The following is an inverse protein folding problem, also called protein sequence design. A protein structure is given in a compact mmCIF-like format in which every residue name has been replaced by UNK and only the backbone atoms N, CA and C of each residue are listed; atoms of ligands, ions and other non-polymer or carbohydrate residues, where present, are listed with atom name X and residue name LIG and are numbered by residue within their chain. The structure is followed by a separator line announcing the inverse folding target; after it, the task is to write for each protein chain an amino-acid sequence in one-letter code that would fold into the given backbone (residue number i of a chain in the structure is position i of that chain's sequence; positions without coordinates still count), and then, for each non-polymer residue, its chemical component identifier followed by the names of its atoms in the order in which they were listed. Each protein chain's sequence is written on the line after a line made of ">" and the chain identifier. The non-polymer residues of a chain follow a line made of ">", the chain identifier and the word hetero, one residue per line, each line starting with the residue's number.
data_IF_360014600222
#
_entry.id   IF_360014600222
#
_cell.length_a   1.000
_cell.length_b   1.000
_cell.length_c   1.000
_cell.angle_alpha   90.00
_cell.angle_beta   90.00
_cell.angle_gamma   90.00
#
_symmetry.space_group_name_H-M   'P 1'
#
loop_
_entity.id
_entity.type
_entity.pdbx_description
1 polymer ?
#
# COMPACT_ATOMS: atom_id res chain seq x y z
N UNK A 1 -57.00 -37.26 -8.76
CA UNK A 1 -55.61 -37.74 -7.74
C UNK A 1 -55.76 -36.57 -6.47
N UNK A 2 -56.33 -37.20 -5.66
CA UNK A 2 -56.52 -35.50 -4.59
C UNK A 2 -55.10 -36.06 -3.77
N UNK A 3 -54.84 -35.10 -3.72
CA UNK A 3 -53.48 -34.59 -2.98
C UNK A 3 -54.07 -34.71 -1.33
N UNK A 4 -53.57 -35.88 -0.44
CA UNK A 4 -53.96 -35.47 0.51
C UNK A 4 -53.32 -34.72 1.84
N UNK A 5 -54.21 -33.87 2.40
CA UNK A 5 -53.74 -33.14 3.35
C UNK A 5 -52.94 -33.35 4.33
N UNK A 6 -52.16 -33.91 4.15
CA UNK A 6 -51.15 -34.05 5.31
C UNK A 6 -51.24 -32.40 5.76
N UNK A 7 -51.76 -32.17 7.15
CA UNK A 7 -51.81 -30.82 7.81
C UNK A 7 -50.08 -30.06 8.01
N UNK A 8 -50.42 -28.66 7.70
CA UNK A 8 -49.08 -27.89 7.97
C UNK A 8 -49.00 -27.93 9.35
N UNK A 9 -50.55 -28.33 10.53
CA UNK A 9 -50.12 -28.57 11.67
C UNK A 9 -48.96 -29.44 11.90
N UNK A 10 -49.26 -30.75 11.55
CA UNK A 10 -48.02 -31.84 11.73
C UNK A 10 -46.61 -31.44 11.80
N UNK A 11 -46.57 -30.42 10.62
CA UNK A 11 -45.57 -29.98 10.32
C UNK A 11 -44.96 -29.55 11.62
N UNK A 12 -45.55 -28.58 12.21
CA UNK A 12 -45.11 -27.35 12.49
C UNK A 12 -44.76 -27.79 14.13
N UNK A 13 -45.78 -29.54 14.17
CA UNK A 13 -45.23 -30.29 16.00
C UNK A 13 -44.06 -30.41 15.43
N UNK A 14 -43.66 -31.42 14.34
CA UNK A 14 -43.11 -31.83 14.17
C UNK A 14 -41.35 -31.35 14.03
N UNK A 15 -41.36 -30.23 13.81
CA UNK A 15 -40.50 -29.39 14.20
C UNK A 15 -40.56 -28.76 15.67
N UNK A 16 -41.42 -28.76 16.24
CA UNK A 16 -40.90 -28.55 17.94
C UNK A 16 -40.54 -29.72 18.63
N UNK A 17 -40.86 -30.83 18.15
CA UNK A 17 -40.22 -32.23 18.58
C UNK A 17 -38.69 -32.26 18.53
N UNK A 18 -38.53 -31.78 16.58
CA UNK A 18 -36.53 -31.43 16.54
C UNK A 18 -35.91 -30.37 17.33
N UNK A 19 -37.12 -29.63 17.97
CA UNK A 19 -36.16 -28.65 18.63
C UNK A 19 -35.56 -28.89 20.13
N UNK A 20 -37.07 -29.55 20.55
CA UNK A 20 -36.85 -30.24 22.35
C UNK A 20 -36.02 -31.11 22.09
N UNK A 21 -35.73 -32.23 20.76
CA UNK A 21 -34.66 -33.40 21.17
C UNK A 21 -33.63 -32.36 21.26
N UNK A 22 -33.12 -31.47 20.31
CA UNK A 22 -31.95 -30.72 20.34
C UNK A 22 -31.48 -30.18 21.59
N UNK A 23 -32.58 -29.84 22.23
CA UNK A 23 -32.47 -29.36 23.81
C UNK A 23 -31.84 -30.29 24.72
N UNK A 24 -32.29 -31.56 24.41
CA UNK A 24 -32.16 -32.49 25.76
C UNK A 24 -30.37 -32.93 25.35
N UNK A 25 -29.94 -33.02 23.84
CA UNK A 25 -28.47 -33.25 23.31
C UNK A 25 -27.81 -32.41 23.78
N UNK A 26 -28.08 -31.07 24.42
CA UNK A 26 -27.38 -30.23 24.81
C UNK A 26 -27.06 -29.02 24.76
N UNK A 27 -28.14 -28.62 23.61
CA UNK A 27 -27.59 -27.61 22.14
C UNK A 27 -28.89 -26.26 22.72
N UNK A 28 -29.08 -26.05 23.94
CA UNK A 28 -30.26 -25.32 24.10
C UNK A 28 -29.91 -23.98 24.16
N UNK A 29 -28.13 -23.97 24.94
CA UNK A 29 -27.72 -22.25 24.82
C UNK A 29 -27.43 -21.94 23.21
N UNK A 30 -26.72 -22.51 22.80
CA UNK A 30 -26.31 -22.57 20.95
C UNK A 30 -27.77 -22.11 19.87
N UNK A 31 -28.82 -22.85 20.57
CA UNK A 31 -29.90 -22.76 19.88
C UNK A 31 -30.92 -21.17 20.29
N UNK A 32 -30.40 -20.91 21.31
CA UNK A 32 -30.99 -19.59 21.83
C UNK A 32 -29.89 -18.83 21.15
N UNK A 33 -28.48 -18.69 20.76
CA UNK A 33 -28.01 -17.37 20.10
C UNK A 33 -28.31 -17.52 19.09
N UNK A 34 -28.83 -18.35 18.14
CA UNK A 34 -28.90 -18.51 16.55
C UNK A 34 -29.77 -16.86 16.00
N UNK A 35 -29.48 -16.41 15.16
CA UNK A 35 -30.43 -15.70 14.27
C UNK A 35 -30.91 -15.59 13.68
N UNK A 36 -31.79 -15.08 13.44
CA UNK A 36 -32.83 -15.29 12.00
C UNK A 36 -32.23 -15.70 10.75
N UNK A 37 -31.40 -15.11 10.48
CA UNK A 37 -30.89 -15.87 9.00
C UNK A 37 -29.25 -16.77 9.43
N UNK A 38 -29.32 -16.94 10.31
CA UNK A 38 -28.76 -18.78 10.67
C UNK A 38 -29.60 -19.49 10.24
N UNK A 39 -28.78 -20.60 9.23
CA UNK A 39 -29.49 -21.93 8.95
C UNK A 39 -30.23 -22.54 10.24
N UNK A 40 -31.19 -22.96 10.09
CA UNK A 40 -31.88 -23.40 10.82
C UNK A 40 -32.13 -25.20 10.68
N UNK A 41 -31.86 -25.93 11.76
CA UNK A 41 -32.53 -27.06 11.45
C UNK A 41 -33.41 -27.91 10.69
N UNK A 42 -34.51 -26.66 10.86
CA UNK A 42 -35.85 -27.63 9.71
C UNK A 42 -35.61 -27.28 8.52
N UNK A 43 -35.01 -26.16 8.07
CA UNK A 43 -34.11 -25.95 6.92
C UNK A 43 -33.50 -26.89 6.04
N UNK A 44 -32.91 -28.28 6.94
CA UNK A 44 -32.45 -29.00 6.16
C UNK A 44 -32.74 -30.28 5.61
N UNK A 45 -32.51 -30.67 4.05
CA UNK A 45 -32.88 -31.82 3.96
C UNK A 45 -34.31 -33.00 4.52
N UNK A 46 -32.44 -33.72 5.57
CA UNK A 46 -32.79 -34.81 6.05
C UNK A 46 -33.72 -34.61 7.49
N UNK A 47 -33.49 -33.51 7.86
CA UNK A 47 -34.59 -33.10 9.07
C UNK A 47 -36.03 -33.09 8.97
N UNK A 48 -36.16 -32.33 7.34
CA UNK A 48 -37.50 -32.21 6.46
C UNK A 48 -38.00 -32.83 6.30
N UNK A 49 -37.18 -34.53 5.75
CA UNK A 49 -37.44 -35.65 5.32
C UNK A 49 -38.26 -36.79 6.50
N UNK A 50 -37.82 -36.72 7.64
CA UNK A 50 -38.25 -36.92 8.77
C UNK A 50 -39.47 -36.47 9.57
N UNK A 51 -39.28 -35.15 9.39
CA UNK A 51 -40.66 -33.91 9.84
C UNK A 51 -41.82 -34.22 9.07
N UNK A 52 -41.61 -35.11 7.81
CA UNK A 52 -42.74 -35.50 6.73
C UNK A 52 -43.70 -36.51 6.66
N UNK A 53 -42.60 -37.53 7.96
CA UNK A 53 -43.40 -38.57 8.46
C UNK A 53 -43.75 -38.75 10.03
N UNK A 54 -44.25 -39.37 10.71
CA UNK A 54 -44.54 -39.65 12.09
C UNK A 54 -43.39 -39.69 13.38
N UNK A 55 -42.99 -38.82 13.62
CA UNK A 55 -42.10 -38.24 14.19
C UNK A 55 -42.16 -39.21 15.84
N UNK A 56 -41.25 -40.42 15.96
CA UNK A 56 -41.28 -41.20 16.63
C UNK A 56 -39.46 -41.14 17.93
N UNK A 57 -39.46 -41.32 18.92
CA UNK A 57 -38.29 -41.29 19.75
C UNK A 57 -37.24 -41.77 18.34
N UNK A 58 -37.26 -43.12 17.98
CA UNK A 58 -36.27 -43.76 17.41
C UNK A 58 -36.18 -42.84 16.53
N UNK A 59 -36.96 -42.17 15.70
CA UNK A 59 -36.88 -41.43 14.49
C UNK A 59 -35.99 -40.70 14.58
N UNK A 60 -36.22 -39.62 15.76
CA UNK A 60 -35.28 -38.58 16.48
C UNK A 60 -34.02 -38.75 16.83
N UNK A 61 -33.67 -40.00 17.57
CA UNK A 61 -32.56 -40.80 17.72
C UNK A 61 -31.62 -41.12 16.21
N UNK A 62 -32.41 -41.36 15.40
CA UNK A 62 -31.91 -41.85 13.57
C UNK A 62 -30.67 -39.91 13.21
N UNK A 63 -31.46 -39.39 13.79
CA UNK A 63 -30.57 -37.59 13.45
C UNK A 63 -29.58 -37.50 14.62
N UNK A 64 -29.79 -38.09 15.23
CA UNK A 64 -28.59 -37.71 16.69
C UNK A 64 -27.11 -37.18 15.91
N UNK A 65 -26.42 -37.87 15.22
CA UNK A 65 -25.01 -37.74 14.31
C UNK A 65 -25.07 -36.47 13.34
N UNK A 66 -26.35 -36.53 12.44
CA UNK A 66 -26.34 -35.42 11.74
C UNK A 66 -26.52 -33.96 12.81
N UNK A 67 -27.92 -34.22 13.53
CA UNK A 67 -27.58 -32.91 14.54
C UNK A 67 -27.33 -32.53 15.08
N UNK A 68 -25.99 -33.09 15.90
CA UNK A 68 -24.92 -32.65 16.59
C UNK A 68 -23.58 -32.02 15.34
N UNK A 69 -23.65 -32.75 13.80
CA UNK A 69 -22.74 -32.43 13.17
C UNK A 69 -22.95 -30.93 12.82
N UNK A 70 -24.60 -31.01 12.60
CA UNK A 70 -25.23 -29.78 12.04
C UNK A 70 -25.07 -28.59 13.39
N UNK A 71 -25.05 -28.91 14.12
CA UNK A 71 -25.03 -27.86 15.72
C UNK A 71 -23.76 -27.22 16.14
N UNK A 72 -22.85 -28.48 15.74
CA UNK A 72 -21.24 -27.85 15.42
C UNK A 72 -20.71 -26.89 15.06
N UNK A 73 -20.73 -27.43 13.31
CA UNK A 73 -20.95 -26.17 12.24
C UNK A 73 -21.63 -24.85 12.75
N UNK A 74 -22.78 -24.73 13.07
CA UNK A 74 -23.33 -23.72 13.77
C UNK A 74 -22.57 -22.62 14.83
N UNK A 75 -22.58 -23.66 16.04
CA UNK A 75 -21.49 -23.15 16.96
C UNK A 75 -20.28 -22.69 16.42
N UNK A 76 -19.32 -23.69 15.49
CA UNK A 76 -17.85 -23.04 14.90
C UNK A 76 -18.36 -21.83 14.35
N UNK A 77 -19.38 -21.60 13.41
CA UNK A 77 -19.83 -20.38 12.90
C UNK A 77 -19.82 -19.59 14.42
N UNK A 78 -20.90 -19.82 14.79
CA UNK A 78 -21.17 -18.29 15.72
C UNK A 78 -20.06 -17.74 16.16
N UNK A 79 -18.90 -18.78 16.59
CA UNK A 79 -17.49 -18.48 17.60
C UNK A 79 -16.85 -18.00 16.42
N UNK A 80 -16.50 -18.32 15.34
CA UNK A 80 -15.81 -17.63 14.56
C UNK A 80 -16.47 -15.67 14.34
N UNK A 81 -17.61 -15.49 13.70
CA UNK A 81 -18.62 -14.55 14.01
C UNK A 81 -18.06 -13.88 15.15
N UNK A 82 -18.17 -14.01 16.45
CA UNK A 82 -17.81 -13.73 17.89
C UNK A 82 -16.86 -12.97 17.73
N UNK A 83 -15.54 -13.70 17.48
CA UNK A 83 -14.03 -13.83 17.65
C UNK A 83 -14.23 -12.31 16.60
N UNK A 84 -14.43 -12.69 15.04
CA UNK A 84 -14.30 -11.55 13.97
C UNK A 84 -14.51 -10.31 14.73
N UNK A 85 -15.99 -10.05 14.30
CA UNK A 85 -16.14 -9.24 15.11
C UNK A 85 -15.63 -8.10 16.55
N UNK A 86 -14.95 -9.10 17.52
CA UNK A 86 -14.14 -8.65 18.49
C UNK A 86 -12.84 -7.86 17.74
N UNK A 87 -12.67 -8.61 17.14
CA UNK A 87 -11.18 -8.42 15.98
C UNK A 87 -11.39 -6.88 15.70
N UNK A 88 -12.43 -6.80 14.57
CA UNK A 88 -12.90 -5.82 13.99
C UNK A 88 -12.67 -4.04 15.22
N UNK A 89 -13.97 -4.92 15.99
CA UNK A 89 -14.10 -3.44 17.19
C UNK A 89 -12.51 -3.41 17.44
N UNK A 90 -12.09 -4.30 17.77
CA UNK A 90 -10.47 -3.87 18.95
C UNK A 90 -9.52 -3.26 17.94
N UNK A 91 -9.49 -3.65 16.78
CA UNK A 91 -8.67 -2.86 15.16
C UNK A 91 -8.89 -1.67 15.07
N UNK A 92 -10.20 -1.44 15.03
CA UNK A 92 -10.70 0.54 15.19
C UNK A 92 -10.04 0.79 16.16
N UNK A 93 -10.21 0.34 17.32
CA UNK A 93 -10.09 1.68 18.70
C UNK A 93 -8.35 1.25 18.45
N UNK A 94 -7.61 0.60 18.10
CA UNK A 94 -6.18 0.92 17.79
C UNK A 94 -6.18 1.47 16.52
N UNK A 95 -6.50 1.86 15.83
CA UNK A 95 -6.54 2.66 14.54
C UNK A 95 -6.81 4.11 14.82
N UNK A 96 -8.17 4.03 15.45
CA UNK A 96 -8.00 5.61 15.89
C UNK A 96 -6.52 5.82 16.88
N UNK A 97 -5.96 5.07 17.79
CA UNK A 97 -5.25 5.72 19.15
C UNK A 97 -3.78 6.24 18.23
N UNK A 98 -3.59 4.44 17.23
CA UNK A 98 -2.33 4.99 16.98
C UNK A 98 -2.16 6.11 15.81
N UNK A 99 -3.71 6.14 15.19
CA UNK A 99 -3.57 8.18 14.38
C UNK A 99 -3.45 8.87 15.01
N UNK A 100 -3.88 9.60 16.46
CA UNK A 100 -3.86 10.37 17.22
C UNK A 100 -2.33 10.26 17.09
N UNK A 101 -1.63 9.05 17.45
CA UNK A 101 -0.38 9.13 17.47
C UNK A 101 0.47 10.23 16.16
N UNK A 102 0.38 9.27 15.11
CA UNK A 102 0.75 9.78 14.13
C UNK A 102 0.85 11.23 14.14
N UNK A 103 -1.09 11.57 14.06
CA UNK A 103 -1.21 13.55 13.81
C UNK A 103 0.19 14.06 15.12
N UNK A 104 0.81 13.53 15.80
CA UNK A 104 1.70 14.18 17.47
C UNK A 104 3.13 14.04 16.29
N UNK A 105 3.13 13.36 15.19
CA UNK A 105 4.78 12.86 14.50
C UNK A 105 5.30 14.28 13.93
N UNK A 106 6.45 14.43 13.56
CA UNK A 106 6.48 15.09 12.39
C UNK A 106 6.40 14.82 11.24
N UNK A 107 5.60 15.80 10.08
CA UNK A 107 4.94 15.54 8.84
C UNK A 107 5.88 14.39 7.72
N UNK A 108 7.12 14.30 7.95
CA UNK A 108 7.72 13.30 7.15
C UNK A 108 8.25 11.95 7.70
N UNK A 109 7.78 12.12 9.16
CA UNK A 109 7.68 10.50 9.95
C UNK A 109 7.08 9.49 8.98
N UNK A 110 8.40 8.21 9.25
CA UNK A 110 7.53 7.19 8.56
C UNK A 110 7.04 6.45 9.83
N UNK A 111 6.29 6.01 9.50
CA UNK A 111 5.27 5.05 10.18
C UNK A 111 4.57 3.52 9.75
N UNK A 112 4.37 2.49 10.88
CA UNK A 112 4.27 1.37 9.91
C UNK A 112 2.53 1.75 9.51
N UNK A 113 2.38 0.78 8.79
CA UNK A 113 0.77 0.07 8.44
C UNK A 113 0.01 -0.34 9.82
N UNK A 114 -1.41 -0.31 9.69
CA UNK A 114 -1.91 -1.11 11.12
C UNK A 114 -1.94 -2.85 10.77
N UNK A 115 -1.92 -3.12 9.87
CA UNK A 115 -1.20 -4.61 9.16
C UNK A 115 0.50 -4.62 10.04
N UNK A 116 1.62 -4.23 9.59
CA UNK A 116 2.82 -3.86 10.58
C UNK A 116 2.67 -3.87 11.80
N UNK A 117 1.78 -2.93 12.34
CA UNK A 117 2.13 -2.11 13.82
C UNK A 117 1.37 -3.73 14.58
N UNK A 118 0.00 -4.34 13.86
CA UNK A 118 -0.55 -5.45 14.64
C UNK A 118 0.82 -6.82 14.43
N UNK A 119 1.06 -6.74 13.82
CA UNK A 119 2.79 -7.82 13.48
C UNK A 119 3.49 -7.78 14.91
N UNK A 120 3.90 -6.45 15.61
CA UNK A 120 3.91 -6.58 16.80
C UNK A 120 3.84 -7.39 17.80
N UNK A 121 4.08 -8.54 18.44
CA UNK A 121 3.87 -9.54 19.58
C UNK A 121 2.75 -9.57 20.52
N UNK A 122 3.52 -7.66 21.05
CA UNK A 122 2.86 -6.99 22.46
C UNK A 122 1.78 -6.33 21.90
N UNK A 123 1.47 -5.75 20.46
CA UNK A 123 0.10 -4.82 20.51
C UNK A 123 -0.93 -6.61 20.06
N UNK A 124 -0.57 -7.35 19.00
CA UNK A 124 -1.24 -8.78 19.07
C UNK A 124 -1.31 -9.43 20.56
N UNK A 125 -0.83 -9.61 21.15
CA UNK A 125 -1.15 -10.11 22.52
C UNK A 125 -2.12 -9.04 23.30
N UNK A 126 -2.14 -7.65 23.28
CA UNK A 126 -3.07 -6.89 24.08
C UNK A 126 -4.09 -7.11 23.11
N UNK A 127 -4.62 -7.11 21.80
CA UNK A 127 -5.55 -7.58 21.08
C UNK A 127 -6.19 -9.25 21.45
N UNK A 128 -5.23 -10.12 21.13
CA UNK A 128 -6.01 -11.81 21.38
C UNK A 128 -6.22 -12.03 22.78
N UNK A 129 -5.06 -11.47 24.14
CA UNK A 129 -5.53 -11.90 25.25
C UNK A 129 -6.68 -11.29 25.99
N UNK A 130 -7.04 -10.23 25.58
CA UNK A 130 -7.74 -9.07 26.08
C UNK A 130 -9.25 -10.14 26.05
N UNK A 131 -9.83 -10.56 27.35
CA UNK A 131 -11.25 -11.15 27.14
C UNK A 131 -12.21 -10.63 26.13
N UNK A 132 -13.48 -11.26 25.82
CA UNK A 132 -14.34 -10.66 25.08
C UNK A 132 -15.15 -9.80 25.96
N UNK A 133 -15.26 -9.86 27.39
CA UNK A 133 -16.10 -9.08 28.02
C UNK A 133 -15.77 -7.91 28.68
N UNK A 134 -14.21 -7.86 28.52
CA UNK A 134 -13.57 -6.70 28.73
C UNK A 134 -13.67 -5.72 27.52
N UNK A 135 -14.08 -4.20 28.43
CA UNK A 135 -14.51 -3.77 27.23
C UNK A 135 -12.94 -3.11 27.11
N UNK A 136 -12.98 -2.86 25.66
CA UNK A 136 -11.32 -2.40 24.94
C UNK A 136 -11.19 -1.13 24.90
N UNK A 137 -10.96 -0.23 25.86
CA UNK A 137 -10.75 1.42 26.00
C UNK A 137 -9.34 2.04 25.65
N UNK A 138 -9.67 3.03 25.01
CA UNK A 138 -8.20 4.14 24.92
C UNK A 138 -7.62 4.60 25.47
N UNK A 139 -7.66 4.11 27.07
CA UNK A 139 -6.69 4.64 27.97
C UNK A 139 -5.44 3.76 27.92
N UNK A 140 -4.61 3.83 26.51
CA UNK A 140 -4.07 2.99 26.49
C UNK A 140 -2.18 2.53 26.43
N UNK A 141 -2.22 1.22 26.80
CA UNK A 141 -0.77 1.19 28.01
C UNK A 141 0.33 0.94 26.11
N UNK A 142 -0.40 1.64 25.04
CA UNK A 142 0.50 1.03 23.79
C UNK A 142 1.05 2.30 23.63
N UNK A 143 0.57 3.75 23.50
CA UNK A 143 1.62 5.16 23.47
C UNK A 143 2.24 5.09 23.70
N UNK A 144 3.01 4.88 25.31
CA UNK A 144 4.32 4.67 24.98
C UNK A 144 5.12 3.41 24.53
N UNK A 145 4.92 2.57 23.96
CA UNK A 145 5.64 1.45 23.11
C UNK A 145 5.37 1.96 21.57
N UNK A 146 4.48 2.39 21.05
CA UNK A 146 4.72 3.08 19.60
C UNK A 146 6.19 3.19 19.02
N UNK A 147 6.83 4.17 19.67
CA UNK A 147 7.96 4.70 19.32
C UNK A 147 9.13 3.30 19.10
N UNK A 148 9.10 2.72 19.90
CA UNK A 148 9.96 1.65 19.60
C UNK A 148 9.29 0.59 18.41
N UNK A 149 8.11 0.36 18.73
CA UNK A 149 7.44 -0.60 17.34
C UNK A 149 8.13 -0.29 16.23
N UNK A 150 7.86 1.23 16.08
CA UNK A 150 8.17 2.12 14.80
C UNK A 150 9.72 2.01 14.57
N UNK A 151 10.87 1.97 15.74
CA UNK A 151 12.32 1.53 15.03
C UNK A 151 12.45 0.52 15.21
N UNK A 152 11.52 -0.99 15.39
CA UNK A 152 12.32 -2.11 15.17
C UNK A 152 11.41 -2.34 13.80
N UNK A 153 10.21 -1.95 13.63
CA UNK A 153 9.88 -2.24 12.08
C UNK A 153 10.80 -1.06 11.27
N UNK A 154 11.17 -0.05 11.22
CA UNK A 154 12.22 0.32 10.32
C UNK A 154 13.10 -1.19 10.07
N UNK A 155 13.70 -0.98 10.94
CA UNK A 155 15.03 -1.89 11.32
C UNK A 155 14.68 -3.64 10.39
N UNK A 156 13.71 -4.03 10.66
CA UNK A 156 13.30 -4.72 10.27
C UNK A 156 12.95 -4.66 8.38
N UNK A 157 11.88 -3.84 8.04
CA UNK A 157 11.90 -3.03 6.72
C UNK A 157 13.57 -2.72 5.95
N UNK A 158 14.45 -2.13 6.74
CA UNK A 158 15.57 -1.74 5.97
C UNK A 158 16.60 -3.37 5.64
N UNK A 159 16.81 -4.27 6.69
CA UNK A 159 17.78 -5.88 7.21
C UNK A 159 16.67 -6.20 5.48
N UNK A 160 15.14 -6.17 5.14
CA UNK A 160 14.60 -6.45 4.15
C UNK A 160 15.17 -5.88 2.81
N UNK A 161 15.39 -5.17 2.94
CA UNK A 161 15.66 -4.32 1.54
C UNK A 161 17.40 -4.61 1.40
N UNK A 162 18.10 -4.57 2.54
CA UNK A 162 19.31 -5.29 2.11
C UNK A 162 19.23 -6.50 1.76
N UNK A 163 18.57 -7.33 2.22
CA UNK A 163 18.63 -8.74 1.94
C UNK A 163 17.99 -8.89 0.15
N UNK A 164 17.05 -8.00 -0.75
CA UNK A 164 17.20 -7.82 -1.86
C UNK A 164 18.08 -7.82 -2.31
N UNK A 165 19.06 -6.75 -2.06
CA UNK A 165 20.25 -6.34 -2.60
C UNK A 165 20.76 -7.49 -3.09
N UNK A 166 21.40 -7.77 -1.40
CA UNK A 166 22.27 -9.66 -1.78
C UNK A 166 21.73 -10.46 -2.52
N UNK A 167 20.18 -10.74 -2.68
CA UNK A 167 19.94 -11.64 -3.35
C UNK A 167 19.87 -11.47 -5.19
N UNK A 168 20.18 -10.47 -5.38
CA UNK A 168 19.96 -9.82 -6.60
C UNK A 168 21.48 -9.59 -7.00
N UNK A 169 22.46 -9.47 -6.14
CA UNK A 169 23.69 -9.43 -6.31
C UNK A 169 24.73 -9.87 -5.38
N UNK A 170 24.89 -11.36 -4.74
CA UNK A 170 25.42 -11.81 -4.18
C UNK A 170 26.75 -11.72 -4.02
N UNK A 171 27.61 -11.42 -5.35
CA UNK A 171 28.73 -11.11 -4.82
C UNK A 171 29.27 -9.70 -4.76
N UNK A 172 28.24 -8.54 -4.62
CA UNK A 172 28.40 -7.09 -4.75
C UNK A 172 28.80 -7.22 -2.97
N UNK A 173 29.92 -6.45 -2.91
CA UNK A 173 30.44 -6.15 -1.57
C UNK A 173 30.14 -4.21 -1.54
N UNK A 174 29.82 -4.54 -0.14
CA UNK A 174 28.95 -3.15 0.06
C UNK A 174 28.48 -3.06 1.44
N UNK A 175 29.10 -1.58 1.77
CA UNK A 175 28.54 -1.11 3.13
C UNK A 175 26.87 -1.05 3.55
N UNK A 176 26.51 -2.31 4.51
CA UNK A 176 24.86 -2.65 4.76
C UNK A 176 24.64 -1.22 5.89
N UNK A 177 25.54 -0.35 6.65
CA UNK A 177 24.55 0.57 6.71
C UNK A 177 24.49 1.92 5.94
N UNK A 178 25.46 1.92 4.91
CA UNK A 178 25.19 3.11 4.07
C UNK A 178 24.66 3.06 2.73
N UNK A 179 24.67 1.33 2.13
CA UNK A 179 23.80 1.33 0.87
C UNK A 179 22.59 1.82 0.24
N UNK A 180 21.64 1.67 1.47
CA UNK A 180 20.32 2.34 1.25
C UNK A 180 20.12 3.84 1.11
N UNK A 181 21.32 4.28 1.69
CA UNK A 181 21.27 5.70 1.67
C UNK A 181 22.34 6.46 0.25
N UNK A 182 23.05 5.39 -0.77
CA UNK A 182 23.48 5.95 -1.46
C UNK A 182 22.06 6.31 -3.17
N UNK A 183 23.38 7.13 -3.59
CA UNK A 183 22.55 7.59 -4.97
C UNK A 183 22.10 6.47 -5.89
N UNK A 184 22.71 5.38 -6.07
CA UNK A 184 22.84 4.53 -6.61
C UNK A 184 21.66 3.19 -6.03
N UNK A 185 21.50 3.53 -5.22
CA UNK A 185 20.39 2.39 -4.77
C UNK A 185 19.16 2.46 -4.92
N UNK A 186 18.79 1.73 -6.09
CA UNK A 186 17.01 2.17 -5.98
C UNK A 186 16.05 1.01 -6.09
N UNK A 187 15.11 0.76 -6.15
CA UNK A 187 14.15 0.11 -5.83
C UNK A 187 12.91 0.09 -6.77
N UNK A 188 12.05 -0.54 -7.25
CA UNK A 188 10.99 -0.99 -8.13
C UNK A 188 10.18 -1.60 -7.26
N UNK A 189 8.46 -0.63 -7.46
CA UNK A 189 7.38 -1.51 -7.33
C UNK A 189 7.24 -2.61 -8.80
N UNK A 190 6.51 -3.45 -8.31
CA UNK A 190 6.08 -4.18 -9.74
C UNK A 190 4.56 -4.42 -9.90
N UNK A 191 4.05 -4.42 -8.62
CA UNK A 191 2.21 -4.39 -8.63
C UNK A 191 1.92 -3.83 -10.10
N UNK A 192 1.17 -4.39 -10.64
CA UNK A 192 0.90 -4.42 -12.28
C UNK A 192 -0.81 -4.49 -12.28
N UNK A 193 -1.20 -3.37 -10.86
CA UNK A 193 -2.52 -3.30 -10.89
C UNK A 193 -3.24 -2.25 -12.59
N UNK A 194 -3.64 -2.57 -13.42
CA UNK A 194 -3.71 -2.11 -14.63
C UNK A 194 -4.46 -0.74 -14.82
N UNK A 195 -5.22 -0.61 -13.79
CA UNK A 195 -5.81 0.66 -13.38
C UNK A 195 -5.78 1.85 -12.45
N UNK A 196 -4.56 1.27 -11.86
CA UNK A 196 -3.30 2.45 -11.28
C UNK A 196 -1.85 1.55 -11.77
N UNK A 197 -1.75 1.84 -13.03
CA UNK A 197 -0.22 2.04 -12.98
C UNK A 197 0.06 2.68 -11.71
N UNK A 198 0.92 2.10 -10.83
CA UNK A 198 2.10 2.51 -9.61
C UNK A 198 3.11 3.46 -10.62
N UNK A 199 2.33 4.92 -10.71
CA UNK A 199 2.97 5.63 -12.59
C UNK A 199 4.60 5.86 -12.20
N UNK A 200 5.57 5.30 -10.97
CA UNK A 200 6.05 5.46 -10.47
C UNK A 200 7.97 4.12 -9.66
N UNK A 201 6.51 3.35 -10.80
CA UNK A 201 7.91 1.68 -10.72
C UNK A 201 9.23 1.77 -11.11
N UNK A 202 9.82 3.05 -11.45
CA UNK A 202 10.57 3.10 -11.54
C UNK A 202 11.87 4.03 -11.31
N UNK A 203 11.54 4.55 -9.30
CA UNK A 203 12.75 5.13 -8.62
C UNK A 203 12.19 5.24 -7.40
N UNK A 204 12.02 4.28 -6.61
CA UNK A 204 11.80 3.65 -5.00
C UNK A 204 13.20 3.99 -4.66
N UNK A 205 13.66 5.33 -3.12
CA UNK A 205 14.43 4.99 -2.47
C UNK A 205 14.47 5.09 -1.14
N UNK A 206 15.32 4.76 -0.47
CA UNK A 206 15.24 4.80 1.47
C UNK A 206 14.93 6.35 1.79
N UNK A 207 14.44 6.93 2.71
CA UNK A 207 13.54 6.04 3.25
C UNK A 207 11.94 6.18 2.84
N UNK A 208 11.97 6.69 1.52
CA UNK A 208 10.62 7.19 0.82
C UNK A 208 9.78 5.71 0.69
N UNK A 209 10.83 4.55 0.30
CA UNK A 209 9.87 3.71 0.09
C UNK A 209 9.40 2.64 1.35
N UNK A 210 9.00 3.37 2.51
CA UNK A 210 8.57 2.84 3.52
C UNK A 210 7.44 3.36 3.74
N UNK A 211 6.80 4.40 3.32
CA UNK A 211 5.41 4.71 2.86
C UNK A 211 4.95 4.78 1.60
N UNK A 212 5.59 3.60 0.48
CA UNK A 212 4.98 3.11 -0.46
C UNK A 212 3.74 2.48 -0.38
N UNK A 213 2.34 2.81 -1.19
CA UNK A 213 1.17 2.19 -0.43
C UNK A 213 1.12 0.64 -1.26
N UNK A 214 1.86 0.09 -2.52
CA UNK A 214 1.68 -0.96 -3.07
C UNK A 214 2.34 -1.80 -1.77
N UNK A 215 3.16 -0.95 -0.68
CA UNK A 215 3.72 -1.91 0.19
C UNK A 215 3.05 -2.61 1.37
N UNK A 216 1.96 -2.15 1.46
CA UNK A 216 0.76 -2.00 2.76
C UNK A 216 -0.51 -2.63 1.87
N UNK A 217 -0.68 -2.14 0.21
CA UNK A 217 -1.95 -2.66 -0.18
C UNK A 217 -1.67 -3.82 -0.90
N UNK A 218 -2.82 -5.01 -0.73
CA UNK A 218 -3.18 -5.91 -1.75
C UNK A 218 -4.19 -6.78 -1.17
N UNK A 219 -5.05 -7.28 -2.82
CA UNK A 219 -6.03 -8.28 -2.18
C UNK A 219 -5.76 -9.62 -2.34
N UNK A 220 -5.01 -10.10 -1.36
CA UNK A 220 -4.45 -11.43 -0.42
C UNK A 220 -6.12 -11.96 -0.70
N UNK A 221 -6.64 -12.23 -1.77
CA UNK A 221 -7.54 -13.10 -2.12
C UNK A 221 -6.94 -14.91 -1.37
N UNK A 222 -7.35 -15.35 -0.39
CA UNK A 222 -6.56 -16.82 0.39
C UNK A 222 -5.88 -16.84 1.70
N UNK A 223 -6.89 -15.31 2.14
CA UNK A 223 -6.81 -16.09 4.03
C UNK A 223 -7.38 -16.57 4.14
N UNK A 224 -7.21 -17.68 5.32
CA UNK A 224 -8.25 -18.38 6.14
C UNK A 224 -9.32 -17.55 6.93
N UNK A 225 -10.47 -17.85 6.78
CA UNK A 225 -11.72 -17.23 7.09
C UNK A 225 -11.72 -17.39 8.85
N UNK A 226 -11.90 -15.97 9.43
CA UNK A 226 -10.94 -15.83 10.68
C UNK A 226 -10.27 -16.08 11.29
N UNK A 227 -9.19 -15.68 10.30
CA UNK A 227 -7.89 -15.41 10.94
C UNK A 227 -7.28 -13.99 11.10
N UNK A 228 -6.52 -14.17 11.94
CA UNK A 228 -5.63 -12.49 11.98
C UNK A 228 -5.78 -11.72 10.70
N UNK A 229 -4.99 -12.35 9.74
CA UNK A 229 -4.89 -11.69 8.74
C UNK A 229 -6.03 -11.23 7.72
N UNK A 230 -6.88 -12.35 7.73
CA UNK A 230 -8.15 -11.88 7.11
C UNK A 230 -9.00 -10.89 7.79
N UNK A 231 -8.88 -10.43 9.08
CA UNK A 231 -9.56 -9.71 10.06
C UNK A 231 -8.88 -8.59 9.75
N UNK A 232 -7.43 -8.23 9.44
CA UNK A 232 -6.54 -6.79 9.07
C UNK A 232 -7.08 -6.49 7.68
N UNK A 233 -7.03 -7.43 6.61
CA UNK A 233 -7.58 -7.19 5.19
C UNK A 233 -8.83 -6.43 5.13
N UNK A 234 -9.82 -7.78 5.59
CA UNK A 234 -10.92 -7.05 5.66
C UNK A 234 -11.59 -5.57 6.00
N UNK A 235 -11.05 -5.32 7.31
CA UNK A 235 -10.77 -3.84 7.77
C UNK A 235 -10.07 -2.73 7.40
N UNK A 236 -9.06 -2.94 7.07
CA UNK A 236 -8.69 -1.85 6.50
C UNK A 236 -8.01 -1.97 5.13
N UNK A 237 -7.77 -3.25 4.58
CA UNK A 237 -7.39 -3.95 3.59
C UNK A 237 -5.87 -3.23 3.15
N UNK A 238 -4.97 -3.92 4.27
CA UNK A 238 -3.82 -3.78 4.32
C UNK A 238 -3.17 -4.66 4.56
N UNK A 239 -1.57 -5.17 4.51
CA UNK A 239 -0.78 -6.32 4.57
C UNK A 239 0.65 -5.75 4.94
N UNK A 240 1.20 -6.96 6.20
CA UNK A 240 2.15 -6.40 6.35
C UNK A 240 3.16 -6.13 5.38
N UNK A 241 4.33 -5.14 5.20
CA UNK A 241 5.44 -4.44 4.52
C UNK A 241 5.77 -5.15 3.68
N UNK A 242 5.58 -5.12 2.37
CA UNK A 242 5.93 -6.12 1.35
C UNK A 242 5.58 -7.55 1.19
N UNK A 243 4.63 -8.10 1.99
CA UNK A 243 4.25 -9.18 2.09
C UNK A 243 3.88 -10.23 0.76
N UNK A 244 3.79 -9.06 -0.28
CA UNK A 244 3.21 -9.57 -1.59
C UNK A 244 4.73 -9.87 -2.97
N UNK A 245 5.54 -9.10 -1.81
CA UNK A 245 7.19 -9.27 -2.71
C UNK A 245 7.23 -8.25 -3.81
N UNK A 246 6.15 -7.27 -3.93
CA UNK A 246 6.07 -6.52 -4.73
C UNK A 246 7.41 -5.17 -5.09
N UNK A 247 8.25 -4.99 -4.06
CA UNK A 247 9.30 -4.22 -4.06
C UNK A 247 10.53 -5.18 -4.65
N UNK A 248 11.50 -5.04 -5.42
CA UNK A 248 12.41 -5.56 -6.07
C UNK A 248 13.53 -4.96 -5.89
N UNK A 249 14.73 -5.33 -5.74
CA UNK A 249 16.11 -4.76 -6.34
C UNK A 249 16.67 -4.73 -7.49
N UNK A 250 16.55 -4.44 -8.94
CA UNK A 250 17.35 -4.88 -9.68
C UNK A 250 18.60 -3.98 -10.08
N UNK A 251 19.43 -4.70 -10.29
CA UNK A 251 21.45 -4.38 -10.64
C UNK A 251 21.23 -3.62 -12.00
N UNK A 252 20.92 -3.85 -12.85
CA UNK A 252 20.49 -2.67 -13.87
C UNK A 252 20.51 -1.15 -13.71
N UNK A 253 19.27 -1.64 -12.76
CA UNK A 253 19.02 0.15 -12.45
C UNK A 253 19.91 1.12 -11.69
N UNK A 254 20.73 0.49 -10.45
CA UNK A 254 21.61 0.24 -9.90
C UNK A 254 23.37 0.96 -11.30
N UNK A 255 23.27 0.53 -12.19
CA UNK A 255 24.39 0.17 -13.19
C UNK A 255 24.06 1.90 -13.88
N UNK A 256 22.75 1.75 -14.21
CA UNK A 256 22.57 3.28 -15.06
C UNK A 256 22.65 4.23 -13.79
N UNK A 257 22.27 4.22 -12.62
CA UNK A 257 22.32 5.23 -11.83
C UNK A 257 23.56 5.79 -11.28
N UNK A 258 24.79 4.70 -11.69
CA UNK A 258 26.00 4.61 -11.57
C UNK A 258 27.39 5.52 -12.43
N UNK A 259 26.22 5.15 -13.53
CA UNK A 259 26.75 5.97 -14.82
C UNK A 259 26.30 7.65 -14.40
N UNK A 260 25.12 7.70 -14.32
CA UNK A 260 24.98 9.32 -13.92
C UNK A 260 25.89 9.54 -13.15
N UNK A 261 25.81 9.48 -11.57
CA UNK A 261 26.99 9.65 -10.66
C UNK A 261 28.31 10.26 -11.10
N UNK A 262 28.15 8.75 -12.06
CA UNK A 262 30.02 9.54 -12.28
C UNK A 262 29.92 10.43 -13.66
N UNK A 263 28.94 10.43 -14.49
CA UNK A 263 28.70 11.73 -15.21
C UNK A 263 28.83 13.08 -14.53
N UNK A 264 28.48 13.15 -13.41
CA UNK A 264 28.26 14.04 -12.59
C UNK A 264 29.61 14.34 -11.98
N UNK A 265 30.79 13.70 -12.03
CA UNK A 265 31.80 13.95 -11.64
C UNK A 265 32.07 13.52 -10.15
N UNK A 266 31.14 12.36 -9.54
CA UNK A 266 30.89 12.08 -8.23
C UNK A 266 31.41 10.11 -8.26
N UNK A 267 31.68 9.80 -7.45
CA UNK A 267 32.03 8.71 -6.54
C UNK A 267 30.70 7.73 -6.59
N UNK A 268 30.24 6.91 -7.38
CA UNK A 268 29.11 6.04 -7.28
C UNK A 268 28.83 4.90 -5.76
N UNK A 269 30.61 4.97 -5.26
CA UNK A 269 30.05 3.88 -4.45
C UNK A 269 29.80 4.43 -2.87
N UNK A 270 30.14 6.17 -2.64
CA UNK A 270 30.11 6.73 -1.88
C UNK A 270 29.36 8.07 -1.71
N UNK A 271 28.42 8.63 -3.34
CA UNK A 271 27.75 9.67 -3.19
C UNK A 271 26.47 8.83 -2.65
N UNK A 272 25.78 9.77 -2.00
CA UNK A 272 24.84 9.67 -1.60
C UNK A 272 23.39 10.41 -2.00
N UNK A 273 22.45 9.98 -2.39
CA UNK A 273 20.93 10.50 -2.43
C UNK A 273 20.87 11.97 -2.17
N UNK A 274 21.05 12.23 -0.92
CA UNK A 274 21.20 13.65 -0.87
C UNK A 274 21.91 14.98 -1.30
N UNK A 275 23.03 14.10 -1.55
CA UNK A 275 24.07 14.68 -2.12
C UNK A 275 23.59 15.26 -3.64
N UNK A 276 23.09 13.88 -4.49
CA UNK A 276 22.68 14.32 -5.49
C UNK A 276 21.38 15.48 -5.75
N UNK A 277 20.37 15.43 -4.52
CA UNK A 277 19.51 16.00 -4.78
C UNK A 277 20.03 17.88 -4.14
N UNK A 278 21.19 17.89 -4.26
CA UNK A 278 21.29 18.93 -3.52
C UNK A 278 22.09 19.63 -4.85
N UNK A 279 23.14 18.75 -5.50
CA UNK A 279 23.99 19.08 -6.57
C UNK A 279 22.67 19.32 -7.60
N UNK A 280 21.29 18.74 -7.62
CA UNK A 280 20.72 18.76 -8.67
C UNK A 280 20.72 19.12 -9.79
N UNK A 281 21.76 18.00 -10.67
CA UNK A 281 22.03 18.40 -11.81
C UNK A 281 20.52 18.29 -13.04
N UNK A 282 20.60 19.42 -14.59
CA UNK A 282 19.89 18.68 -14.98
C UNK A 282 20.59 17.98 -16.18
N UNK A 283 20.00 17.13 -16.65
CA UNK A 283 21.20 15.85 -17.62
C UNK A 283 20.19 16.02 -19.11
N UNK A 284 20.86 16.15 -20.19
CA UNK A 284 20.30 15.93 -21.11
C UNK A 284 20.45 14.43 -21.83
N UNK A 285 19.14 13.85 -22.67
CA UNK A 285 19.63 12.91 -23.13
C UNK A 285 19.88 12.88 -24.99
N UNK A 286 21.24 13.23 -25.39
CA UNK A 286 21.32 13.93 -26.59
C UNK A 286 20.30 13.07 -27.45
N UNK A 287 20.72 11.41 -27.48
CA UNK A 287 20.24 10.61 -28.51
C UNK A 287 18.62 11.06 -28.68
N UNK A 288 18.00 11.52 -27.69
CA UNK A 288 16.41 11.97 -27.77
C UNK A 288 15.77 13.38 -28.39
N UNK A 289 16.81 13.44 -28.82
CA UNK A 289 16.48 15.37 -29.31
C UNK A 289 15.49 15.21 -30.75
N UNK A 290 15.00 16.45 -30.36
CA UNK A 290 13.86 16.54 -31.76
C UNK A 290 13.90 17.91 -32.32
N UNK A 291 13.85 18.07 -33.70
CA UNK A 291 13.93 19.74 -34.19
C UNK A 291 12.74 19.63 -34.25
N UNK A 292 11.61 19.35 -33.93
CA UNK A 292 10.52 19.90 -33.67
C UNK A 292 9.67 19.77 -31.80
N UNK A 293 10.20 19.11 -30.99
CA UNK A 293 10.00 18.81 -29.62
C UNK A 293 11.12 19.85 -29.22
N UNK A 294 12.62 19.97 -29.81
CA UNK A 294 13.61 20.35 -29.03
C UNK A 294 14.12 19.39 -28.27
N UNK A 295 15.36 19.80 -27.19
CA UNK A 295 16.14 18.93 -26.34
C UNK A 295 15.52 18.00 -25.19
N UNK A 296 16.05 17.21 -25.56
CA UNK A 296 14.95 15.83 -24.24
C UNK A 296 16.13 16.01 -22.73
N UNK A 297 15.39 16.95 -21.91
CA UNK A 297 16.12 17.09 -20.57
C UNK A 297 15.27 16.59 -19.20
N UNK A 298 16.26 16.53 -18.27
CA UNK A 298 15.87 15.92 -17.12
C UNK A 298 16.57 16.48 -15.80
N UNK A 299 15.75 16.06 -14.68
CA UNK A 299 16.96 15.85 -13.43
C UNK A 299 17.68 14.49 -13.42
N UNK A 300 18.50 14.43 -12.51
CA UNK A 300 19.63 12.89 -12.52
C UNK A 300 18.32 11.87 -12.57
N UNK A 301 17.54 11.20 -11.60
CA UNK A 301 16.65 10.63 -10.77
C UNK A 301 15.83 10.10 -12.51
N UNK A 302 15.74 11.33 -13.29
CA UNK A 302 14.11 11.22 -14.45
C UNK A 302 15.33 10.35 -15.40
N UNK A 303 16.59 10.23 -15.63
CA UNK A 303 17.40 9.41 -16.41
C UNK A 303 16.86 7.77 -16.79
N UNK A 304 16.94 7.61 -15.01
CA UNK A 304 16.46 6.04 -15.09
C UNK A 304 14.96 5.84 -15.74
N UNK A 305 14.18 6.29 -15.33
CA UNK A 305 12.54 6.68 -15.82
C UNK A 305 12.66 6.68 -17.53
N UNK A 306 13.63 7.36 -17.82
CA UNK A 306 13.61 8.17 -19.55
C UNK A 306 14.51 6.43 -19.88
N UNK A 307 15.16 5.72 -19.68
CA UNK A 307 15.86 4.74 -20.34
C UNK A 307 14.92 3.77 -20.00
N UNK A 308 14.10 3.28 -19.53
CA UNK A 308 13.65 2.45 -19.21
C UNK A 308 12.12 2.22 -20.28
N UNK A 309 11.63 3.27 -20.07
CA UNK A 309 10.18 3.75 -21.48
C UNK A 309 11.06 4.42 -22.30
N UNK A 310 12.36 4.84 -23.34
CA UNK A 310 12.29 4.80 -24.34
C UNK A 310 13.54 3.58 -25.08
N UNK A 311 14.67 3.51 -24.38
CA UNK A 311 15.86 3.14 -24.42
C UNK A 311 15.82 1.45 -24.40
N UNK A 312 15.00 0.46 -23.42
CA UNK A 312 14.81 -0.73 -22.68
C UNK A 312 13.77 -1.18 -23.98
N UNK A 313 12.59 -0.60 -23.65
CA UNK A 313 11.33 -1.49 -24.38
C UNK A 313 11.20 -1.52 -25.60
N UNK A 314 11.89 -0.71 -26.51
CA UNK A 314 12.32 -0.39 -27.83
C UNK A 314 12.44 -1.87 -28.72
N UNK A 315 11.62 -2.73 -29.03
CA UNK A 315 12.53 -4.38 -29.58
C UNK A 315 12.73 -3.73 -31.44
N UNK A 316 12.72 -2.43 -31.34
CA UNK A 316 13.21 -1.93 -32.92
C UNK A 316 14.40 -0.64 -32.36
N UNK A 317 15.58 -0.75 -32.55
CA UNK A 317 16.70 0.27 -33.17
C UNK A 317 16.56 1.70 -32.05
N UNK A 318 16.35 1.57 -30.86
CA UNK A 318 16.93 2.73 -30.19
C UNK A 318 18.13 3.06 -29.82
N UNK A 319 18.88 3.97 -30.37
CA UNK A 319 20.06 4.49 -30.33
C UNK A 319 20.48 4.00 -28.65
N UNK A 320 21.92 3.82 -28.44
CA UNK A 320 22.16 4.00 -27.52
C UNK A 320 22.23 5.22 -26.39
N UNK A 321 21.99 5.69 -25.37
CA UNK A 321 21.58 6.30 -24.38
C UNK A 321 22.35 7.03 -24.17
N UNK A 322 22.62 8.43 -24.94
CA UNK A 322 23.78 9.20 -24.53
C UNK A 322 23.48 10.71 -23.94
N UNK A 323 23.96 10.59 -22.75
CA UNK A 323 23.94 11.86 -21.62
C UNK A 323 24.76 12.62 -21.82
N UNK A 324 24.23 14.03 -21.49
CA UNK A 324 25.54 14.96 -20.78
C UNK A 324 24.55 16.12 -19.88
N UNK A 325 25.94 16.67 -18.68
CA UNK A 325 25.13 17.50 -18.22
C UNK A 325 25.34 19.02 -18.78
N UNK A 326 24.00 19.86 -18.47
CA UNK A 326 23.71 21.12 -18.93
C UNK A 326 24.78 22.11 -17.88
N UNK A 327 25.09 23.30 -18.64
CA UNK A 327 25.69 24.27 -18.53
C UNK A 327 24.62 24.76 -17.69
N UNK A 328 25.12 25.82 -16.57
CA UNK A 328 24.59 26.25 -15.38
C UNK A 328 23.29 27.56 -15.40
N UNK A 329 23.62 27.95 -17.15
CA UNK A 329 22.59 28.60 -17.59
C UNK A 329 21.13 27.86 -18.44
N UNK A 330 21.51 27.19 -19.08
CA UNK A 330 20.41 26.19 -19.36
C UNK A 330 19.64 25.31 -18.20
N UNK A 331 20.47 25.12 -17.34
CA UNK A 331 19.96 24.04 -16.02
C UNK A 331 19.01 25.28 -15.24
N UNK A 332 19.11 26.10 -15.08
CA UNK A 332 18.42 27.17 -14.70
C UNK A 332 17.13 27.44 -15.15
N UNK A 333 17.12 28.04 -16.32
CA UNK A 333 16.12 27.83 -17.53
C UNK A 333 15.01 26.45 -17.44
N UNK A 334 15.68 25.99 -17.43
CA UNK A 334 15.20 24.56 -17.32
C UNK A 334 14.32 24.12 -16.17
N UNK A 335 15.24 24.46 -14.61
CA UNK A 335 14.47 24.51 -13.49
C UNK A 335 12.81 24.74 -13.47
N UNK A 336 13.25 26.38 -14.08
CA UNK A 336 12.15 27.51 -13.98
C UNK A 336 10.92 26.61 -14.87
N UNK A 337 11.25 26.25 -15.58
CA UNK A 337 10.33 25.56 -16.74
C UNK A 337 9.52 24.28 -16.22
N UNK A 338 10.75 23.79 -15.62
CA UNK A 338 10.14 22.41 -14.45
C UNK A 338 8.72 22.63 -13.52
N UNK A 339 9.35 23.94 -13.22
CA UNK A 339 8.10 24.33 -11.88
C UNK A 339 6.82 24.69 -12.61
N UNK A 340 7.12 26.06 -13.36
CA UNK A 340 6.05 26.14 -14.11
C UNK A 340 5.06 24.99 -14.82
N UNK A 341 5.53 23.83 -15.53
CA UNK A 341 5.02 23.28 -16.29
C UNK A 341 4.40 22.01 -14.76
N UNK A 342 4.88 21.89 -14.22
CA UNK A 342 4.61 20.78 -12.80
C UNK A 342 3.23 21.80 -11.85
N UNK A 343 3.38 23.30 -11.87
CA UNK A 343 2.15 23.76 -11.43
C UNK A 343 0.92 23.83 -12.34
N UNK A 344 1.02 24.56 -13.18
CA UNK A 344 0.32 23.76 -14.62
C UNK A 344 -0.45 22.48 -14.77
N UNK A 345 0.44 21.48 -14.49
CA UNK A 345 -0.03 20.19 -14.43
C UNK A 345 -1.00 20.10 -13.28
N UNK A 346 -0.92 20.22 -12.10
CA UNK A 346 -1.25 20.24 -10.55
C UNK A 346 -2.72 21.29 -10.90
N UNK A 347 -2.15 22.23 -11.28
CA UNK A 347 -4.38 23.56 -11.59
C UNK A 347 -4.38 22.95 -12.81
N UNK A 348 -4.34 21.76 -13.40
CA UNK A 348 -5.29 20.95 -14.42
C UNK A 348 -6.79 20.39 -14.01
N UNK A 349 -7.51 20.79 -14.46
CA UNK A 349 -9.12 20.16 -14.14
C UNK A 349 -8.90 18.67 -13.71
N UNK A 350 -8.45 17.71 -14.33
CA UNK A 350 -7.96 16.49 -14.20
C UNK A 350 -7.24 16.32 -12.84
N UNK A 351 -6.60 17.27 -12.53
CA UNK A 351 -5.86 17.53 -10.91
C UNK A 351 -6.69 17.94 -9.80
N UNK A 352 -7.61 18.47 -10.13
CA UNK A 352 -8.33 19.63 -9.07
C UNK A 352 -9.37 18.44 -8.23
N UNK A 353 -10.09 17.36 -9.23
CA UNK A 353 -10.84 16.78 -8.12
C UNK A 353 -9.94 15.41 -7.04
N UNK A 354 -8.56 15.68 -6.78
CA UNK A 354 -7.29 15.18 -6.13
C UNK A 354 -6.85 15.64 -5.49
N UNK A 355 -7.62 15.70 -4.13
CA UNK A 355 -7.08 16.85 -2.94
C UNK A 355 -6.29 16.40 -1.90
N UNK A 356 -4.94 15.95 -2.67
CA UNK A 356 -4.09 15.95 -2.50
C UNK A 356 -2.46 16.81 -2.24
N UNK A 357 -2.84 17.81 -1.94
CA UNK A 357 -1.51 18.75 -1.14
C UNK A 357 -2.27 19.01 0.28
N UNK A 358 -1.30 19.23 0.68
CA UNK A 358 -1.18 19.90 2.23
C UNK A 358 -0.52 21.37 2.23
N UNK A 359 -1.45 21.87 3.44
CA UNK A 359 -0.83 23.07 3.49
C UNK A 359 0.53 23.10 4.07
N UNK A 360 1.78 23.74 4.41
CA UNK A 360 2.47 23.44 5.09
C UNK A 360 2.94 24.03 6.56
N UNK A 361 1.72 24.70 6.73
CA UNK A 361 1.90 25.75 8.41
C UNK A 361 0.18 25.28 9.05
N UNK A 362 -0.73 25.05 8.07
CA UNK A 362 -1.95 23.79 8.94
C UNK A 362 -2.20 22.52 8.65
N UNK A 363 -3.47 21.68 9.16
CA UNK A 363 -3.66 20.51 8.45
C UNK A 363 -4.41 20.78 7.41
N UNK A 364 -4.96 21.90 6.78
CA UNK A 364 -5.72 22.34 5.84
C UNK A 364 -5.13 21.35 4.20
N UNK A 365 -6.10 20.68 3.80
CA UNK A 365 -5.79 19.63 2.61
C UNK A 365 -7.14 20.00 1.43
N UNK A 366 -6.47 20.43 0.26
CA UNK A 366 -7.13 20.60 -0.70
C UNK A 366 -6.79 20.61 -2.22
N UNK A 367 -7.12 20.80 -3.32
CA UNK A 367 -6.31 20.88 -4.39
C UNK A 367 -5.49 22.24 -4.25
N UNK A 368 -4.45 22.18 -5.64
CA UNK A 368 -3.15 23.56 -5.21
C UNK A 368 -4.09 24.49 -5.36
N UNK A 369 -4.81 24.96 -5.97
CA UNK A 369 -5.45 26.23 -6.40
C UNK A 369 -5.75 26.86 -5.39
N UNK A 370 -7.46 26.09 -4.48
CA UNK A 370 -7.68 26.52 -3.19
C UNK A 370 -6.53 26.43 -2.72
N UNK A 371 -5.84 25.71 -2.35
CA UNK A 371 -4.97 25.66 -1.35
C UNK A 371 -4.03 26.65 -1.31
N UNK A 372 -3.31 27.29 -2.44
CA UNK A 372 -2.61 28.44 -2.88
C UNK A 372 -3.39 29.78 -1.77
N UNK A 373 -5.01 29.77 -2.52
CA UNK A 373 -5.71 30.61 -1.70
C UNK A 373 -5.94 30.39 -0.15
N UNK A 374 -5.95 29.26 0.14
CA UNK A 374 -5.87 29.43 1.74
C UNK A 374 -4.96 29.67 2.63
N UNK A 375 -3.92 29.22 1.46
CA UNK A 375 -1.96 29.72 2.73
C UNK A 375 -2.10 31.58 2.31
N UNK A 376 -2.73 32.04 1.24
CA UNK A 376 -2.98 33.87 0.94
C UNK A 376 -3.62 34.39 1.94
N UNK A 377 -4.97 33.65 2.12
CA UNK A 377 -5.30 34.03 3.04
C UNK A 377 -5.54 34.20 4.66
N UNK A 378 -5.44 32.89 4.72
CA UNK A 378 -5.03 31.98 6.38
C UNK A 378 -3.90 32.65 7.02
N UNK A 379 -2.57 32.44 6.12
CA UNK A 379 -1.23 32.73 6.54
C UNK A 379 -0.47 34.21 6.24
N UNK A 380 -1.23 34.64 5.35
CA UNK A 380 -0.77 36.47 4.84
C UNK A 380 0.10 36.37 3.77
N UNK A 381 0.76 35.34 3.54
CA UNK A 381 1.61 34.98 1.85
C UNK A 381 1.12 35.40 0.94
N UNK A 382 1.81 36.79 0.29
CA UNK A 382 0.94 37.45 -0.64
C UNK A 382 1.09 36.51 -1.88
N UNK A 383 2.33 35.90 -2.16
CA UNK A 383 2.29 35.23 -3.31
C UNK A 383 2.83 33.86 -3.03
N UNK A 384 1.92 32.65 -2.56
CA UNK A 384 2.29 31.75 -2.16
C UNK A 384 2.66 30.83 -3.64
N UNK A 385 3.63 29.70 -3.15
CA UNK A 385 3.69 29.01 -4.83
C UNK A 385 3.79 27.32 -4.15
N UNK A 386 4.43 26.73 -5.11
CA UNK A 386 4.44 25.02 -4.81
C UNK A 386 4.98 24.39 -4.03
N UNK A 387 6.07 24.97 -3.11
CA UNK A 387 6.89 24.96 -1.90
C UNK A 387 6.13 25.54 -0.82
N UNK A 388 4.77 26.53 -0.77
CA UNK A 388 3.76 26.85 0.41
C UNK A 388 2.88 25.51 0.44
N UNK A 389 2.91 24.53 0.09
CA UNK A 389 2.38 23.19 0.19
C UNK A 389 3.37 21.89 -0.25
N UNK A 390 2.36 20.70 0.38
CA UNK A 390 3.06 19.06 -0.11
C UNK A 390 2.32 18.51 -0.18
N UNK A 391 2.70 17.26 -0.73
CA UNK A 391 1.81 16.32 -1.53
C UNK A 391 1.65 15.74 0.11
N UNK A 392 0.19 15.03 0.14
CA UNK A 392 -0.01 14.01 1.32
C UNK A 392 0.57 12.82 1.33
N UNK A 393 1.00 11.99 -0.41
CA UNK A 393 1.81 11.06 -0.05
C UNK A 393 3.61 11.54 -1.69
N UNK A 394 4.64 12.12 -0.70
CA UNK A 394 5.46 12.89 -1.34
C UNK A 394 6.21 12.03 -2.66
N UNK A 395 6.22 10.81 -2.78
CA UNK A 395 6.16 9.64 -3.38
C UNK A 395 5.49 9.37 -4.51
N UNK A 396 4.41 10.14 -4.63
CA UNK A 396 3.72 9.85 -5.84
C UNK A 396 3.97 10.84 -7.23
N UNK A 397 5.24 12.17 -6.87
CA UNK A 397 4.97 13.11 -7.57
C UNK A 397 6.73 13.63 -8.25
N UNK A 398 7.06 12.18 -8.91
CA UNK A 398 7.83 13.22 -9.64
C UNK A 398 7.77 13.35 -10.88
N UNK A 399 7.90 14.34 -11.87
CA UNK A 399 7.02 15.19 -12.59
C UNK A 399 7.60 13.74 -14.14
N UNK A 400 6.59 13.81 -15.25
CA UNK A 400 7.07 13.24 -16.56
C UNK A 400 8.35 13.37 -16.82
N UNK A 401 9.25 12.29 -16.62
CA UNK A 401 10.90 12.52 -16.70
C UNK A 401 11.63 12.96 -17.78
N UNK A 402 10.98 13.50 -18.98
CA UNK A 402 11.68 14.53 -19.98
C UNK A 402 10.90 15.60 -20.26
N UNK A 403 11.19 16.52 -19.89
CA UNK A 403 11.15 18.01 -20.28
C UNK A 403 11.79 18.88 -21.62
N UNK A 404 11.44 19.27 -22.35
CA UNK A 404 11.54 19.51 -23.31
C UNK A 404 12.11 21.33 -23.88
N UNK A 405 13.25 21.27 -24.23
CA UNK A 405 14.15 22.41 -23.79
C UNK A 405 14.39 23.25 -25.29
N UNK A 406 13.72 24.58 -25.58
CA UNK A 406 14.11 25.08 -27.03
C UNK A 406 15.09 26.20 -26.79
N UNK A 407 15.71 26.54 -27.66
CA UNK A 407 15.64 25.47 -29.02
C UNK A 407 16.69 24.33 -28.92
N UNK A 408 16.29 23.08 -30.66
CA UNK A 408 16.32 22.28 -30.96
C UNK A 408 18.03 22.73 -31.12
N UNK A 409 19.09 21.46 -30.97
CA UNK A 409 20.12 21.28 -31.34
C UNK A 409 19.80 21.38 -32.70
N UNK A 410 20.80 22.20 -33.50
CA UNK A 410 20.89 22.52 -34.75
C UNK A 410 21.90 21.40 -35.58
N UNK A 411 22.59 20.65 -34.73
CA UNK A 411 23.17 19.20 -35.23
C UNK A 411 23.22 18.44 -34.53
N UNK A 412 23.26 16.86 -35.22
CA UNK A 412 24.06 15.98 -34.42
C UNK A 412 25.52 15.57 -34.06
N UNK A 413 25.94 16.66 -33.15
CA UNK A 413 27.18 16.75 -32.78
C UNK A 413 27.30 15.66 -32.14
N UNK A 414 28.63 15.04 -32.26
CA UNK A 414 29.15 14.46 -30.69
C UNK A 414 29.67 15.30 -29.91
N UNK A 415 29.25 15.79 -29.17
CA UNK A 415 29.45 16.05 -28.12
C UNK A 415 30.83 15.33 -27.13
N UNK A 416 31.90 16.21 -27.14
CA UNK A 416 33.01 15.63 -26.27
C UNK A 416 32.39 15.24 -24.56
N UNK A 417 32.37 14.12 -24.20
CA UNK A 417 31.88 14.38 -22.82
C UNK A 417 30.98 13.35 -22.36
N UNK A 418 30.19 12.99 -23.50
CA UNK A 418 29.20 12.07 -23.67
C UNK A 418 29.08 10.71 -23.23
N UNK A 419 28.07 10.50 -22.12
CA UNK A 419 28.71 8.98 -21.56
C UNK A 419 27.22 8.02 -22.25
N UNK A 420 27.81 6.81 -23.31
CA UNK A 420 27.20 5.83 -23.68
C UNK A 420 26.78 5.15 -22.14
N UNK A 421 25.06 5.00 -21.99
CA UNK A 421 24.64 4.08 -21.45
C UNK A 421 24.25 3.20 -21.89
N UNK A 422 24.58 2.25 -22.18
CA UNK A 422 24.13 0.74 -23.19
C UNK A 422 23.06 -0.08 -21.93
#
# INVERSE_FOLDING_TARGET
>A
MLSSPFSLLTFAEAIVSVVEHLKKLGWDDELSRMADSDPKPQDQAEVSKICRKEITDQALSSLDTFLNAFMQRVRDRRSRNERDSMYKKRLLILRSVFQDYVAMLPRDAQYPSMADLFADPRVKSLIEDTPITVDFKAEHPLIPIFPDIVARWKERVQAHLIGLIKISMPDYVFDEETVLGLATTSFICREGLVIFDCSYNEYLHYPSILMHGCTSSGDFCGFEHGSVAHNLNTTFNESPWNQGGVIQFEPERMRILAAVVRLCGLNPLTTTRLQMDELDPIIECVSCHSTRLGRATMRWWGVLLHYFKVHHTATNSVRDMRLVVIDDLGATRFRAGIVEAKEREWSSEIMEDLKYFICNRCPQQDSLTPLLKHINVEHGIANPTSNDVRHENPSYYYPRGVFRLWPPRLIDVDEPGAVIVK
#
